data_IF_969508160934
#
_entry.id   IF_969508160934
#
_cell.length_a   1.000
_cell.length_b   1.000
_cell.length_c   1.000
_cell.angle_alpha   90.00
_cell.angle_beta   90.00
_cell.angle_gamma   90.00
#
_symmetry.space_group_name_H-M   'P 1'
#
loop_
_entity.id
_entity.type
_entity.pdbx_description
1 polymer ?
#
# COMPACT_ATOMS: atom_id res chain seq x y z
N UNK A 1 38.05 -0.15 -17.87
CA UNK A 1 36.69 -0.47 -18.00
C UNK A 1 37.17 -1.92 -17.06
N UNK A 2 36.34 -1.63 -16.29
CA UNK A 2 35.92 -3.69 -15.86
C UNK A 2 34.65 -3.46 -16.27
N UNK A 3 34.65 -4.81 -17.22
CA UNK A 3 33.39 -5.58 -17.68
C UNK A 3 32.44 -5.73 -16.43
N UNK A 4 31.11 -5.36 -16.73
CA UNK A 4 29.88 -5.09 -15.99
C UNK A 4 29.38 -6.74 -16.08
N UNK A 5 29.30 -7.21 -14.75
CA UNK A 5 28.55 -8.74 -14.18
C UNK A 5 27.78 -9.34 -15.69
N UNK A 6 27.51 -10.36 -15.26
CA UNK A 6 26.13 -11.17 -16.19
C UNK A 6 24.87 -10.75 -15.42
N UNK A 7 24.97 -10.30 -13.82
CA UNK A 7 23.91 -9.71 -12.97
C UNK A 7 23.75 -8.20 -13.57
N UNK A 8 24.77 -7.15 -13.57
CA UNK A 8 24.36 -6.40 -14.17
C UNK A 8 23.71 -5.66 -14.99
N UNK A 9 24.13 -6.76 -16.48
CA UNK A 9 23.64 -6.51 -17.66
C UNK A 9 21.77 -7.27 -17.37
N UNK A 10 21.42 -8.12 -16.80
CA UNK A 10 20.16 -8.63 -16.35
C UNK A 10 19.19 -6.94 -15.91
N UNK A 11 20.10 -6.54 -14.89
CA UNK A 11 19.48 -5.57 -13.97
C UNK A 11 19.23 -4.02 -15.09
N UNK A 12 19.71 -4.24 -15.81
CA UNK A 12 19.74 -3.43 -16.68
C UNK A 12 18.82 -3.31 -17.78
N UNK A 13 18.07 -5.13 -17.95
CA UNK A 13 17.15 -4.79 -18.86
C UNK A 13 15.69 -4.56 -17.94
N UNK A 14 16.20 -5.16 -16.85
CA UNK A 14 15.14 -4.85 -16.04
C UNK A 14 14.52 -3.50 -15.40
N UNK A 15 15.55 -2.59 -15.60
CA UNK A 15 15.29 -1.22 -15.37
C UNK A 15 14.43 -0.73 -16.56
N UNK A 16 15.38 -0.73 -17.75
CA UNK A 16 14.44 -0.51 -18.97
C UNK A 16 13.09 -0.71 -19.27
N UNK A 17 12.83 -2.10 -18.96
CA UNK A 17 11.44 -2.75 -18.59
C UNK A 17 11.00 -1.99 -17.88
N UNK A 18 10.95 -1.65 -16.54
CA UNK A 18 9.97 -0.80 -15.30
C UNK A 18 9.93 0.47 -15.93
N UNK A 19 10.97 1.21 -16.42
CA UNK A 19 10.48 2.73 -16.90
C UNK A 19 9.71 2.66 -18.08
N UNK A 20 10.12 1.77 -19.25
CA UNK A 20 8.98 1.46 -20.35
C UNK A 20 7.61 0.94 -19.69
N UNK A 21 7.26 0.54 -18.82
CA UNK A 21 5.78 0.27 -18.77
C UNK A 21 5.34 0.32 -17.19
N UNK A 22 6.20 0.64 -16.76
CA UNK A 22 5.63 1.08 -15.34
C UNK A 22 5.70 2.76 -14.74
N UNK A 23 6.81 2.97 -14.71
CA UNK A 23 7.36 4.38 -14.23
C UNK A 23 7.13 5.81 -15.48
N UNK A 24 7.04 5.45 -16.46
CA UNK A 24 6.56 6.14 -17.58
C UNK A 24 4.56 6.76 -17.35
N UNK A 25 3.81 5.88 -16.78
CA UNK A 25 2.52 6.45 -16.27
C UNK A 25 2.61 6.46 -14.89
N UNK A 26 3.61 6.87 -14.44
CA UNK A 26 4.01 7.55 -12.86
C UNK A 26 3.32 8.51 -12.88
N UNK A 27 2.69 9.69 -12.41
CA UNK A 27 1.60 10.85 -11.84
C UNK A 27 3.03 11.88 -11.08
N UNK A 28 3.76 12.79 -11.92
CA UNK A 28 4.99 13.56 -11.36
C UNK A 28 5.13 14.23 -9.70
N UNK A 29 3.51 14.80 -10.06
CA UNK A 29 2.79 15.33 -8.88
C UNK A 29 2.60 14.66 -7.85
N UNK A 30 1.57 13.73 -7.54
CA UNK A 30 0.83 13.12 -6.69
C UNK A 30 1.81 11.81 -6.78
N UNK A 31 2.69 10.94 -7.71
CA UNK A 31 3.41 9.43 -7.79
C UNK A 31 2.15 8.33 -7.90
N UNK A 32 0.91 8.56 -8.54
CA UNK A 32 0.34 7.61 -8.44
C UNK A 32 -0.09 7.15 -10.19
N UNK A 33 -0.44 6.11 -9.88
CA UNK A 33 -0.16 5.27 -11.30
C UNK A 33 -1.75 5.13 -11.39
N UNK A 34 -2.09 5.92 -13.16
CA UNK A 34 -3.74 5.56 -13.51
C UNK A 34 -3.67 4.19 -13.64
N UNK A 35 -4.90 3.23 -13.91
CA UNK A 35 -5.42 2.25 -14.19
C UNK A 35 -5.17 2.25 -15.95
N UNK A 36 -4.97 2.83 -16.92
CA UNK A 36 -4.72 3.12 -18.28
C UNK A 36 -4.46 4.53 -18.64
N UNK A 37 -4.10 4.82 -20.10
CA UNK A 37 -4.21 6.19 -20.82
C UNK A 37 -5.56 6.73 -20.61
N UNK A 38 -6.35 6.15 -20.54
CA UNK A 38 -7.88 6.85 -20.97
C UNK A 38 -8.61 6.63 -19.29
N UNK A 39 -8.09 6.10 -18.33
CA UNK A 39 -9.16 5.88 -16.95
C UNK A 39 -7.48 6.12 -16.07
N UNK A 40 -8.04 7.58 -15.84
CA UNK A 40 -7.01 8.46 -14.09
C UNK A 40 -7.46 8.22 -13.11
N UNK A 41 -8.28 7.07 -13.06
CA UNK A 41 -8.29 6.50 -11.63
C UNK A 41 -7.43 5.56 -11.04
N UNK A 42 -7.09 5.74 -10.20
CA UNK A 42 -5.78 4.90 -9.22
C UNK A 42 -6.70 4.13 -8.25
N UNK A 43 -6.60 2.91 -8.77
CA UNK A 43 -6.47 2.26 -7.30
C UNK A 43 -5.41 1.64 -6.42
N UNK A 44 -5.49 1.75 -5.30
CA UNK A 44 -4.39 1.60 -3.89
C UNK A 44 -4.04 0.34 -4.64
N UNK A 45 -4.72 -1.29 -4.96
CA UNK A 45 -3.94 -1.99 -5.05
C UNK A 45 -3.38 -2.07 -6.42
N UNK A 46 -3.85 -1.69 -7.35
CA UNK A 46 -2.56 -1.84 -8.97
C UNK A 46 -1.68 -0.94 -8.53
N UNK A 47 -1.79 0.22 -7.71
CA UNK A 47 -0.38 1.03 -7.36
C UNK A 47 0.61 0.28 -6.28
N UNK A 48 0.03 -0.81 -5.57
CA UNK A 48 0.69 -1.69 -5.11
C UNK A 48 1.41 -2.56 -6.04
N UNK A 49 0.91 -2.71 -6.64
CA UNK A 49 1.21 -4.41 -6.81
C UNK A 49 2.22 -3.97 -8.33
N UNK A 50 2.16 -2.79 -8.80
CA UNK A 50 3.47 -2.63 -9.82
C UNK A 50 4.10 -2.17 -9.51
N UNK A 51 4.43 -1.11 -7.88
CA UNK A 51 5.31 -0.14 -7.40
C UNK A 51 6.61 -1.40 -7.09
N UNK A 52 6.01 -2.65 -6.29
CA UNK A 52 6.28 -4.19 -6.07
C UNK A 52 7.30 -4.45 -7.13
N UNK A 53 7.38 -4.39 -7.96
CA UNK A 53 8.48 -4.73 -8.98
C UNK A 53 9.55 -3.70 -9.17
N UNK A 54 9.39 -2.33 -9.25
CA UNK A 54 9.87 -1.74 -9.25
C UNK A 54 10.86 -1.00 -7.66
N UNK A 55 10.45 -1.28 -6.69
CA UNK A 55 10.75 -2.03 -4.96
C UNK A 55 12.26 -3.26 -5.14
N UNK A 56 11.27 -4.18 -5.85
CA UNK A 56 12.30 -5.63 -5.93
C UNK A 56 13.23 -5.56 -7.03
N UNK A 57 13.44 -4.30 -8.04
CA UNK A 57 14.42 -4.38 -8.87
C UNK A 57 15.45 -3.16 -7.77
N UNK A 58 14.87 -1.80 -6.96
CA UNK A 58 15.84 -1.37 -6.21
C UNK A 58 16.30 -1.98 -5.45
N UNK A 59 15.73 -3.36 -4.26
CA UNK A 59 16.51 -3.66 -3.61
C UNK A 59 17.78 -4.52 -4.34
N UNK A 60 17.35 -5.62 -6.18
CA UNK A 60 18.39 -6.08 -6.65
C UNK A 60 19.52 -5.18 -6.96
N UNK A 61 19.39 -4.60 -7.41
CA UNK A 61 20.56 -3.21 -7.17
C UNK A 61 20.98 -3.16 -6.22
N UNK A 62 20.60 -2.36 -5.09
CA UNK A 62 21.13 -2.28 -3.71
C UNK A 62 22.01 -3.29 -3.30
N UNK A 63 21.71 -4.70 -3.57
CA UNK A 63 23.04 -6.02 -3.20
C UNK A 63 23.89 -5.87 -4.02
N UNK A 64 23.78 -5.47 -4.92
CA UNK A 64 24.98 -5.58 -6.36
C UNK A 64 25.61 -4.30 -6.47
N UNK A 65 25.22 -3.29 -5.96
CA UNK A 65 25.60 -1.72 -5.89
C UNK A 65 27.41 -1.65 -6.17
N UNK A 66 28.36 -2.13 -6.72
CA UNK A 66 29.57 -2.34 -6.53
C UNK A 66 30.01 -1.05 -7.61
N UNK A 67 29.16 -0.24 -8.59
CA UNK A 67 29.45 0.75 -9.02
C UNK A 67 28.67 1.90 -8.50
N UNK A 68 29.25 3.12 -8.68
CA UNK A 68 28.15 4.47 -8.95
C UNK A 68 26.88 5.01 -9.58
N UNK A 69 27.09 4.10 -10.58
CA UNK A 69 26.11 4.44 -11.48
C UNK A 69 24.63 3.45 -10.90
N UNK A 70 25.09 2.13 -10.68
CA UNK A 70 24.04 1.22 -9.66
C UNK A 70 23.34 2.45 -8.49
N UNK A 71 24.29 2.38 -7.66
CA UNK A 71 24.08 3.64 -6.39
C UNK A 71 22.64 4.75 -7.08
N UNK A 72 23.01 5.03 -8.01
CA UNK A 72 22.22 6.12 -8.81
C UNK A 72 20.74 5.58 -9.07
N UNK A 73 20.70 4.48 -10.18
CA UNK A 73 19.59 3.67 -10.29
C UNK A 73 18.88 3.46 -9.13
N UNK A 74 19.41 3.07 -8.49
CA UNK A 74 18.64 2.48 -6.86
C UNK A 74 17.95 3.42 -6.24
N UNK A 75 18.88 4.74 -5.51
CA UNK A 75 18.50 5.98 -5.13
C UNK A 75 16.60 6.24 -6.28
N UNK A 76 16.80 6.42 -7.51
CA UNK A 76 15.97 6.91 -8.46
C UNK A 76 14.66 6.05 -8.43
N UNK A 77 14.63 4.37 -8.03
CA UNK A 77 13.89 3.81 -7.93
C UNK A 77 13.26 3.94 -7.03
N UNK A 78 14.06 3.80 -5.63
CA UNK A 78 13.39 4.06 -4.61
C UNK A 78 12.73 5.42 -4.10
N UNK A 79 13.17 6.56 -4.63
CA UNK A 79 12.28 7.64 -4.76
C UNK A 79 10.89 7.54 -5.54
N UNK A 80 10.93 6.92 -6.56
CA UNK A 80 10.03 6.50 -7.27
C UNK A 80 8.42 5.57 -6.70
N UNK A 81 9.42 4.81 -5.76
CA UNK A 81 8.18 4.18 -4.90
C UNK A 81 7.91 4.50 -3.60
N UNK A 82 8.76 5.93 -3.29
CA UNK A 82 8.00 6.66 -1.62
C UNK A 82 6.94 7.77 -2.37
N UNK A 83 7.79 8.24 -3.74
CA UNK A 83 6.54 9.17 -4.12
C UNK A 83 5.11 8.61 -4.48
N UNK A 84 5.19 6.82 -4.99
CA UNK A 84 3.90 6.66 -4.68
C UNK A 84 3.16 6.08 -3.62
N UNK A 85 3.98 5.73 -2.49
CA UNK A 85 3.54 5.36 -1.37
C UNK A 85 2.76 6.54 -0.73
N UNK A 86 3.85 7.83 -0.57
CA UNK A 86 3.07 8.91 -0.25
C UNK A 86 2.26 9.73 -1.23
N UNK A 87 1.88 9.55 -2.20
CA UNK A 87 0.53 9.50 -2.61
C UNK A 87 -0.53 8.89 -2.11
N UNK A 88 -0.48 7.82 -2.10
CA UNK A 88 -1.66 7.33 -1.52
C UNK A 88 -1.88 7.44 -0.06
N UNK A 89 -1.08 7.53 0.67
CA UNK A 89 -0.91 8.21 2.47
C UNK A 89 -1.36 9.91 2.00
N UNK A 90 -1.24 10.49 1.09
CA UNK A 90 -1.73 11.67 0.83
C UNK A 90 -3.38 11.35 0.60
N UNK A 91 -3.67 10.51 -0.23
CA UNK A 91 -4.86 10.51 -0.37
C UNK A 91 -6.07 9.39 0.42
N UNK A 92 -5.65 8.55 1.34
CA UNK A 92 -5.94 8.16 2.12
C UNK A 92 -5.98 9.06 3.73
N UNK A 93 -4.97 10.22 4.00
CA UNK A 93 -5.09 11.65 5.29
C UNK A 93 -6.49 12.56 5.20
N UNK A 94 -6.75 12.42 3.32
CA UNK A 94 -7.99 13.55 2.68
C UNK A 94 -8.93 13.18 3.09
N UNK A 95 -9.57 11.25 3.32
CA UNK A 95 -10.59 10.98 4.07
C UNK A 95 -10.42 10.59 5.75
N UNK A 96 -9.62 11.37 6.80
CA UNK A 96 -9.23 10.88 7.83
C UNK A 96 -10.70 10.47 8.92
N UNK A 97 -11.63 11.55 8.21
CA UNK A 97 -12.72 11.94 8.88
C UNK A 97 -13.72 10.42 8.87
N UNK A 98 -13.43 10.14 7.69
CA UNK A 98 -14.21 8.27 7.48
C UNK A 98 -13.36 7.53 7.81
N UNK A 99 -12.34 7.52 8.08
CA UNK A 99 -11.70 6.15 9.16
C UNK A 99 -11.81 6.35 10.26
N UNK A 100 -12.03 8.02 10.83
CA UNK A 100 -12.48 7.82 12.58
C UNK A 100 -13.68 7.41 12.67
N UNK A 101 -15.16 8.25 11.69
CA UNK A 101 -15.88 7.39 12.06
C UNK A 101 -15.99 6.16 11.95
N UNK A 102 -15.68 5.04 10.94
CA UNK A 102 -15.44 3.74 10.86
C UNK A 102 -15.46 2.64 12.25
N UNK A 103 -14.36 3.08 13.05
CA UNK A 103 -13.79 2.47 13.98
C UNK A 103 -15.25 1.94 14.88
N UNK A 104 -15.88 3.25 14.98
CA UNK A 104 -17.50 2.82 15.56
C UNK A 104 -18.49 2.38 14.70
N UNK A 105 -18.62 2.95 13.64
CA UNK A 105 -19.67 2.39 12.88
C UNK A 105 -19.51 1.09 11.77
N UNK A 106 -18.53 0.42 11.59
CA UNK A 106 -18.23 -0.57 10.34
C UNK A 106 -18.84 -0.56 9.65
N UNK A 107 -19.55 0.61 8.89
CA UNK A 107 -20.69 1.05 8.19
C UNK A 107 -19.71 1.07 6.53
N UNK A 108 -20.34 0.38 5.26
CA UNK A 108 -20.01 0.81 4.29
C UNK A 108 -19.68 2.19 3.70
N UNK A 109 -20.84 3.00 4.08
CA UNK A 109 -20.59 4.51 4.11
C UNK A 109 -19.80 5.24 5.01
N UNK A 110 -19.17 4.94 5.71
CA UNK A 110 -17.89 5.42 6.33
C UNK A 110 -16.70 5.04 5.81
N UNK A 111 -16.54 4.24 5.20
CA UNK A 111 -15.68 3.31 4.61
C UNK A 111 -14.38 4.06 3.65
N UNK A 112 -13.31 3.56 3.89
CA UNK A 112 -12.25 4.62 3.27
C UNK A 112 -12.56 4.39 1.23
N UNK A 113 -12.55 4.86 0.77
CA UNK A 113 -12.47 4.48 -0.98
C UNK A 113 -10.78 3.52 -1.44
N UNK A 114 -10.75 2.95 -2.03
CA UNK A 114 -10.07 1.92 -2.45
C UNK A 114 -9.33 2.68 -3.63
N UNK A 115 -9.91 3.70 -4.45
CA UNK A 115 -9.52 3.89 -5.25
C UNK A 115 -9.57 5.76 -5.66
N UNK A 116 -8.52 6.09 -6.60
CA UNK A 116 -8.42 7.95 -6.40
C UNK A 116 -8.09 8.30 -7.89
N UNK A 117 -8.36 9.69 -7.99
CA UNK A 117 -7.80 10.59 -9.15
C UNK A 117 -6.14 10.68 -9.03
N UNK A 118 -5.64 9.84 -10.48
CA UNK A 118 -4.47 9.67 -10.02
C UNK A 118 -3.69 11.23 -10.53
N UNK A 119 -4.52 12.07 -10.88
CA UNK A 119 -3.66 13.37 -11.05
C UNK A 119 -3.76 14.29 -9.60
N UNK A 120 -4.81 14.01 -8.68
CA UNK A 120 -5.23 14.83 -7.58
C UNK A 120 -5.35 14.22 -6.51
N UNK A 121 -5.07 13.25 -6.40
CA UNK A 121 -5.16 11.76 -4.64
C UNK A 121 -6.75 12.47 -4.51
N UNK A 122 -7.93 13.18 -4.86
CA UNK A 122 -9.18 12.95 -4.59
C UNK A 122 -10.12 11.71 -4.90
N UNK A 123 -11.22 11.66 -4.09
CA UNK A 123 -12.34 10.69 -4.20
C UNK A 123 -12.95 10.69 -5.84
N UNK A 124 -13.16 9.52 -6.68
CA UNK A 124 -13.71 9.71 -7.98
C UNK A 124 -14.84 9.32 -8.12
N UNK A 125 -15.30 8.94 -6.83
CA UNK A 125 -17.18 8.47 -7.28
C UNK A 125 -17.55 8.91 -6.01
N UNK A 126 -19.13 8.81 -5.88
CA UNK A 126 -19.42 8.57 -4.05
C UNK A 126 -19.75 7.58 -3.94
N UNK A 127 -19.99 7.65 -2.35
CA UNK A 127 -20.09 6.82 -1.15
C UNK A 127 -20.74 5.44 -1.50
N UNK A 128 -21.86 5.71 -2.24
CA UNK A 128 -23.01 4.75 -2.84
C UNK A 128 -23.09 4.29 -4.33
N UNK A 129 -21.78 5.11 -5.07
CA UNK A 129 -21.33 4.67 -6.37
C UNK A 129 -20.74 3.54 -6.90
N UNK A 130 -19.74 3.03 -5.64
CA UNK A 130 -19.15 1.98 -6.12
C UNK A 130 -18.85 1.29 -4.79
N UNK A 131 -18.79 -0.02 -4.95
CA UNK A 131 -18.37 -1.20 -3.94
C UNK A 131 -17.23 -0.92 -3.22
N UNK A 132 -16.83 0.11 -2.40
CA UNK A 132 -15.54 0.90 -1.85
C UNK A 132 -14.93 0.52 -0.60
N UNK A 133 -15.90 -0.27 0.67
CA UNK A 133 -15.16 -1.35 1.48
C UNK A 133 -14.58 -1.96 1.16
N UNK A 134 -13.00 -1.74 1.04
CA UNK A 134 -11.75 -2.65 0.23
C UNK A 134 -10.93 -2.84 1.60
N UNK A 135 -11.08 -3.78 2.30
CA UNK A 135 -10.29 -3.60 3.34
C UNK A 135 -8.49 -4.58 3.01
N UNK A 136 -8.50 -5.33 1.91
CA UNK A 136 -7.93 -5.97 1.74
C UNK A 136 -6.89 -4.64 1.31
N UNK A 137 -7.59 -3.53 0.68
CA UNK A 137 -6.68 -2.58 0.05
C UNK A 137 -5.85 -1.91 0.98
N UNK A 138 -6.25 -1.51 1.80
CA UNK A 138 -6.04 -0.84 2.76
C UNK A 138 -5.21 -1.66 3.44
N UNK A 139 -5.26 -2.99 3.61
CA UNK A 139 -4.19 -4.00 4.34
C UNK A 139 -3.04 -4.14 3.83
N UNK A 140 -2.79 -4.17 2.25
CA UNK A 140 -1.92 -4.25 1.56
C UNK A 140 -1.03 -3.09 1.63
N UNK A 141 -1.77 -1.69 1.77
CA UNK A 141 -0.70 -0.99 1.93
C UNK A 141 -0.10 -0.78 3.40
N UNK A 142 -0.53 -1.36 4.38
CA UNK A 142 0.16 -1.06 5.57
C UNK A 142 1.19 -2.28 5.31
N UNK A 143 0.66 -3.62 4.79
CA UNK A 143 1.59 -4.92 4.90
C UNK A 143 3.32 -4.10 3.88
N UNK A 144 2.67 -3.08 2.81
CA UNK A 144 3.55 -2.95 1.69
C UNK A 144 4.64 -1.56 2.62
N UNK A 145 3.95 -0.61 3.52
CA UNK A 145 4.35 0.14 4.15
C UNK A 145 5.29 -0.35 4.85
N UNK A 146 4.97 -1.36 5.78
CA UNK A 146 5.94 -1.98 6.68
C UNK A 146 7.09 -2.59 6.47
N UNK A 147 7.12 -3.34 4.81
CA UNK A 147 7.89 -4.06 4.22
C UNK A 147 9.00 -3.03 3.61
N UNK A 148 8.18 -2.14 3.61
CA UNK A 148 9.73 -0.91 2.36
C UNK A 148 10.51 -0.10 3.42
N UNK A 149 9.18 0.22 4.74
CA UNK A 149 10.58 1.06 6.11
C UNK A 149 11.02 -0.12 6.16
N UNK A 150 11.03 -1.31 6.25
CA UNK A 150 12.35 -2.22 7.21
C UNK A 150 13.28 -2.47 6.28
N UNK A 151 13.13 -2.38 4.83
CA UNK A 151 13.93 -2.04 3.68
C UNK A 151 14.81 -0.62 3.74
N UNK A 152 14.49 0.21 4.68
CA UNK A 152 15.53 1.59 4.66
C UNK A 152 14.59 2.55 4.29
N UNK A 153 13.21 2.60 3.56
CA UNK A 153 12.96 3.62 3.21
C UNK A 153 11.87 4.47 3.78
N UNK A 154 12.10 5.73 3.74
CA UNK A 154 11.89 6.72 4.61
C UNK A 154 10.21 7.33 3.79
N UNK A 155 9.05 6.47 4.34
CA UNK A 155 7.86 7.06 3.53
C UNK A 155 7.21 7.65 4.36
N UNK A 156 7.32 7.65 5.58
CA UNK A 156 6.32 8.83 6.74
C UNK A 156 7.56 9.71 7.21
N UNK A 157 6.71 10.92 7.38
CA UNK A 157 7.74 11.94 7.57
C UNK A 157 7.51 12.90 9.00
N UNK A 158 6.41 12.42 9.44
CA UNK A 158 5.86 13.39 10.49
C UNK A 158 4.62 12.71 11.28
N UNK A 159 4.83 12.64 13.03
CA UNK A 159 4.01 12.36 13.86
C UNK A 159 2.31 12.14 13.53
N UNK A 160 1.80 13.28 13.35
CA UNK A 160 0.65 13.36 12.48
C UNK A 160 0.07 11.91 11.21
N UNK A 161 1.43 12.24 10.44
CA UNK A 161 1.08 10.86 9.29
C UNK A 161 1.23 9.39 10.42
N UNK A 162 2.17 9.73 10.68
CA UNK A 162 1.91 8.13 11.94
C UNK A 162 1.37 7.86 12.99
N UNK A 163 0.03 8.94 13.50
CA UNK A 163 -0.77 8.54 14.10
C UNK A 163 -2.18 8.75 13.13
N UNK A 164 -1.81 8.15 11.94
CA UNK A 164 -2.94 8.20 10.70
C UNK A 164 -2.87 6.93 10.59
N UNK A 165 -1.48 6.64 10.67
CA UNK A 165 -0.96 5.12 9.84
C UNK A 165 -1.70 4.51 11.06
N UNK A 166 -1.39 4.71 12.67
CA UNK A 166 -2.07 3.94 13.83
C UNK A 166 -3.57 3.95 13.59
N UNK A 167 -4.60 4.69 12.85
CA UNK A 167 -5.93 4.88 12.73
C UNK A 167 -6.18 3.47 11.54
N UNK A 168 -5.37 3.83 10.74
CA UNK A 168 -5.66 2.72 9.52
C UNK A 168 -5.35 1.12 10.40
N UNK A 169 -4.49 1.23 10.98
CA UNK A 169 -3.99 0.06 12.16
C UNK A 169 -5.68 -0.30 12.62
N UNK A 170 -6.48 0.14 13.52
CA UNK A 170 -7.69 0.06 14.14
C UNK A 170 -8.92 -0.21 13.16
N UNK A 171 -8.38 0.56 11.92
CA UNK A 171 -9.46 0.48 10.49
C UNK A 171 -9.57 -0.78 10.22
N UNK A 172 -8.25 -1.66 10.38
CA UNK A 172 -8.21 -2.93 9.71
C UNK A 172 -8.66 -4.23 10.64
N UNK A 173 -8.13 -3.74 12.31
CA UNK A 173 -8.08 -5.24 12.96
C UNK A 173 -9.27 -5.75 13.13
N UNK A 174 -10.81 -5.05 12.77
CA UNK A 174 -11.54 -5.96 13.12
C UNK A 174 -12.23 -6.66 11.72
N UNK A 175 -11.08 -6.96 10.77
CA UNK A 175 -11.35 -7.48 9.36
C UNK A 175 -12.03 -9.35 9.54
N UNK A 176 -11.29 -9.74 10.56
CA UNK A 176 -11.88 -11.26 10.49
C UNK A 176 -13.81 -11.03 10.56
N UNK A 177 -14.38 -10.01 10.59
CA UNK A 177 -15.48 -10.14 11.74
C UNK A 177 -16.66 -8.67 10.41
N UNK A 178 -15.50 -8.14 9.54
CA UNK A 178 -16.07 -7.42 8.59
C UNK A 178 -16.19 -7.71 7.68
N UNK A 179 -17.77 -7.78 6.85
CA UNK A 179 -18.02 -8.14 5.63
C UNK A 179 -17.56 -6.76 4.37
N UNK A 180 -16.84 -7.47 2.98
CA UNK A 180 -16.15 -5.81 2.19
C UNK A 180 -16.53 -6.55 0.53
N UNK A 181 -16.16 -5.89 -0.09
CA UNK A 181 -16.59 -5.95 -1.48
C UNK A 181 -15.15 -6.60 -2.18
N UNK A 182 -14.29 -6.80 -1.08
CA UNK A 182 -13.08 -7.92 -1.59
C UNK A 182 -12.16 -7.44 -2.95
N UNK A 183 -11.20 -8.00 -3.45
CA UNK A 183 -10.82 -8.18 -4.52
C UNK A 183 -10.85 -7.15 -5.68
N UNK A 184 -12.59 -8.14 -5.68
CA UNK A 184 -12.97 -8.21 -7.17
C UNK A 184 -14.07 -7.07 -7.55
N UNK A 185 -14.48 -6.14 -6.13
CA UNK A 185 -15.13 -5.08 -6.06
C UNK A 185 -16.66 -5.57 -6.13
N UNK A 186 -17.14 -6.93 -5.88
CA UNK A 186 -18.02 -7.06 -5.92
C UNK A 186 -18.77 -7.68 -4.72
N UNK A 187 -18.19 -7.74 -3.82
CA UNK A 187 -18.72 -8.69 -2.64
C UNK A 187 -18.78 -10.12 -2.88
N UNK A 188 -19.91 -10.47 -2.95
CA UNK A 188 -20.28 -11.93 -3.00
C UNK A 188 -20.01 -12.57 -3.96
N UNK A 189 -19.46 -13.68 -3.97
CA UNK A 189 -19.39 -14.67 -5.40
C UNK A 189 -19.87 -14.63 -6.31
N UNK A 190 -21.44 -14.40 -6.01
CA UNK A 190 -23.16 -14.46 -7.11
C UNK A 190 -22.57 -12.90 -7.47
N UNK A 191 -22.09 -12.00 -7.56
CA UNK A 191 -22.29 -10.80 -7.40
C UNK A 191 -23.77 -9.71 -7.69
N UNK A 192 -24.41 -10.06 -6.56
CA UNK A 192 -24.90 -9.15 -5.94
C UNK A 192 -25.13 -7.88 -5.42
N UNK A 193 -23.78 -7.63 -5.39
CA UNK A 193 -23.47 -6.42 -4.55
C UNK A 193 -23.59 -6.07 -3.20
N UNK A 194 -23.64 -7.43 -2.67
CA UNK A 194 -23.57 -7.35 -1.53
C UNK A 194 -21.75 -7.83 -0.64
N UNK A 195 -21.62 -7.15 0.65
CA UNK A 195 -20.31 -7.86 0.93
C UNK A 195 -20.23 -8.66 1.43
N UNK A 196 -19.29 -9.25 1.22
CA UNK A 196 -18.83 -11.09 2.71
C UNK A 196 -17.42 -10.63 3.16
N UNK A 197 -17.43 -12.05 4.14
CA UNK A 197 -16.31 -11.94 4.49
C UNK A 197 -14.99 -12.63 3.40
N UNK A 198 -14.43 -12.11 2.72
CA UNK A 198 -12.84 -12.29 1.84
C UNK A 198 -12.02 -13.02 2.49
N UNK A 199 -11.41 -14.23 2.34
CA UNK A 199 -10.52 -14.60 2.97
C UNK A 199 -9.38 -13.91 2.82
N UNK A 200 -8.95 -13.34 1.14
CA UNK A 200 -7.98 -12.48 0.76
C UNK A 200 -8.05 -11.36 1.71
N UNK A 201 -8.90 -10.85 1.96
CA UNK A 201 -9.28 -9.55 2.73
C UNK A 201 -9.08 -9.88 4.30
N UNK A 202 -9.10 -11.29 4.71
CA UNK A 202 -8.88 -11.62 6.22
C UNK A 202 -7.23 -12.27 6.24
N UNK A 203 -7.24 -12.28 5.67
CA UNK A 203 -5.22 -12.80 4.96
C UNK A 203 -4.17 -11.38 5.13
N UNK A 204 -4.83 -10.88 3.91
CA UNK A 204 -3.91 -9.46 4.28
C UNK A 204 -3.94 -8.55 5.22
N UNK A 205 -5.10 -8.46 6.01
CA UNK A 205 -5.37 -7.98 7.22
C UNK A 205 -4.17 -8.48 8.18
N UNK A 206 -4.51 -9.67 8.19
CA UNK A 206 -3.42 -10.63 9.41
C UNK A 206 -2.18 -10.33 9.04
N UNK A 207 -1.35 -10.29 7.46
CA UNK A 207 -0.19 -10.39 7.58
C UNK A 207 0.23 -8.83 7.61
N UNK A 208 -0.67 -7.77 7.44
CA UNK A 208 -0.49 -6.15 7.73
C UNK A 208 -0.39 -6.04 9.46
N UNK A 209 -1.40 -6.82 10.12
CA UNK A 209 -1.35 -6.33 11.31
C UNK A 209 0.36 -7.13 12.00
N UNK A 210 0.34 -8.65 11.58
CA UNK A 210 1.38 -8.62 12.56
C UNK A 210 2.90 -8.17 11.69
N UNK A 211 3.07 -7.52 10.33
CA UNK A 211 4.17 -6.51 9.55
C UNK A 211 3.97 -5.23 10.50
N UNK A 212 3.16 -4.66 10.68
CA UNK A 212 3.16 -3.29 11.46
C UNK A 212 3.32 -3.55 13.14
N UNK A 213 2.81 -4.53 13.65
CA UNK A 213 3.52 -4.54 15.13
C UNK A 213 4.86 -4.00 15.83
N UNK A 214 5.21 -3.31 16.32
CA UNK A 214 6.18 -2.69 16.74
C UNK A 214 7.53 -1.93 16.05
N UNK A 215 6.79 -2.19 14.27
CA UNK A 215 7.27 -0.89 13.65
C UNK A 215 7.42 0.50 14.02
N UNK A 216 8.89 0.71 13.88
CA UNK A 216 9.31 2.19 13.74
C UNK A 216 8.93 2.61 12.21
N UNK A 217 8.02 3.65 12.25
CA UNK A 217 7.60 4.48 10.78
C UNK A 217 8.61 5.24 10.34
N UNK A 218 9.59 5.71 11.03
CA UNK A 218 10.68 6.74 10.63
C UNK A 218 11.80 5.60 10.56
N UNK A 219 11.76 4.36 10.65
CA UNK A 219 12.96 3.27 10.83
C UNK A 219 13.97 3.53 12.07
N UNK A 220 15.29 3.25 11.33
CA UNK A 220 16.23 3.03 12.45
C UNK A 220 16.72 4.70 13.25
N UNK A 221 15.91 6.07 12.32
CA UNK A 221 16.07 7.25 13.38
C UNK A 221 14.60 7.67 14.29
N UNK A 222 14.14 6.86 14.44
CA UNK A 222 12.79 7.25 14.81
C UNK A 222 12.60 6.71 16.44
N UNK A 223 11.61 6.94 17.44
CA UNK A 223 11.53 6.47 18.77
C UNK A 223 10.05 6.01 19.29
N UNK A 224 9.78 6.14 20.26
CA UNK A 224 9.06 5.72 20.79
C UNK A 224 7.60 5.75 20.55
N UNK A 225 7.82 7.57 20.16
CA UNK A 225 6.15 8.30 19.49
C UNK A 225 5.93 7.60 17.76
N UNK A 226 6.68 6.87 17.35
CA UNK A 226 6.80 7.03 15.72
C UNK A 226 6.72 4.94 15.31
N UNK A 227 6.07 4.27 16.62
CA UNK A 227 6.46 3.39 16.92
C UNK A 227 4.86 3.09 16.75
N UNK A 228 4.40 1.75 15.94
CA UNK A 228 3.35 1.31 15.92
C UNK A 228 2.53 0.20 16.85
N UNK A 229 1.39 0.23 17.28
CA UNK A 229 1.18 -0.87 18.25
C UNK A 229 -0.06 -1.55 17.59
N UNK A 230 -0.18 -2.77 17.76
CA UNK A 230 -1.15 -3.73 17.37
C UNK A 230 -1.72 -5.11 18.74
N UNK A 231 -2.98 -4.47 18.69
CA UNK A 231 -3.51 -6.01 19.90
C UNK A 231 -3.34 -6.88 19.39
N UNK A 232 -2.51 -8.15 20.00
CA UNK A 232 -1.78 -8.97 19.44
C UNK A 232 -3.21 -10.40 18.98
N UNK A 233 -4.17 -9.86 19.89
CA UNK A 233 -5.74 -10.80 19.83
C UNK A 233 -6.15 -10.79 18.37
N UNK A 234 -6.52 -9.33 17.55
CA UNK A 234 -6.83 -9.35 16.26
C UNK A 234 -6.29 -10.04 15.43
N UNK A 235 -4.99 -10.11 14.93
CA UNK A 235 -4.10 -11.26 14.48
C UNK A 235 -4.51 -12.95 14.37
N UNK A 236 -4.76 -12.92 15.78
CA UNK A 236 -5.31 -14.20 16.41
C UNK A 236 -6.66 -14.66 15.72
N UNK A 237 -7.80 -13.68 15.97
CA UNK A 237 -9.09 -13.72 15.38
C UNK A 237 -8.85 -13.89 14.11
N UNK A 238 -8.07 -13.04 12.73
CA UNK A 238 -7.93 -13.07 11.77
C UNK A 238 -7.46 -14.83 11.11
N UNK A 239 -6.44 -15.16 11.95
CA UNK A 239 -6.23 -16.60 12.31
C UNK A 239 -6.91 -17.79 11.95
N UNK A 240 -7.91 -17.55 13.64
CA UNK A 240 -9.04 -18.56 13.08
C UNK A 240 -9.24 -18.87 12.29
N UNK A 241 -10.57 -17.59 11.74
CA UNK A 241 -11.51 -17.60 11.01
C UNK A 241 -10.66 -18.35 9.60
N UNK A 242 -9.58 -17.72 8.94
CA UNK A 242 -8.82 -18.73 7.85
C UNK A 242 -8.72 -19.83 8.03
N UNK A 243 -8.54 -20.89 9.21
CA UNK A 243 -8.55 -22.06 9.34
C UNK A 243 -10.31 -22.54 9.25
N UNK A 244 -10.91 -22.10 9.48
CA UNK A 244 -12.24 -23.07 9.25
C UNK A 244 -12.84 -22.35 7.92
#
# INVERSE_FOLDING_TARGET
MRSRSNSGVRLDYYHRIVHKTILRHQNPVTGLLPASSDNSHAWVRDNLYSVIAVWGLSMAYKKNADLDEDRAKTYELEQSCVKLMRGLLTSMIQQKEKVEKFKRSQSCKDALHAKYCSKTGQTVVGDNEWGHLQVDATSLYLLMLAQMTASGLQIVFNLDEVAFIQNLVFYIESAYCIPDYGIWERGDKTNHGLPELNASSIGLAKAALEAMNELDLFGARGGPASVIHVLADEAQKCQAVLQF
#
